data_IF_556428478522
#
_entry.id   IF_556428478522
#
_cell.length_a   1.000
_cell.length_b   1.000
_cell.length_c   1.000
_cell.angle_alpha   90.00
_cell.angle_beta   90.00
_cell.angle_gamma   90.00
#
_symmetry.space_group_name_H-M   'P 1'
#
loop_
_entity.id
_entity.type
_entity.pdbx_description
1 polymer ?
#
# COMPACT_ATOMS: atom_id res chain seq x y z
N UNK A 1 39.56 61.41 71.51
CA UNK A 1 40.86 60.76 70.56
C UNK A 1 41.95 60.88 71.67
N UNK A 2 42.68 62.17 72.21
CA UNK A 2 43.96 62.81 72.78
C UNK A 2 43.59 61.51 74.57
N UNK A 3 42.34 61.68 74.94
CA UNK A 3 42.28 60.88 76.29
C UNK A 3 41.97 59.74 76.12
N UNK A 4 41.95 58.90 75.52
CA UNK A 4 41.73 57.60 75.41
C UNK A 4 43.49 56.81 74.82
N UNK A 5 43.96 57.90 74.28
CA UNK A 5 45.46 57.07 73.61
C UNK A 5 46.28 57.87 75.51
N UNK A 6 46.14 58.72 76.13
CA UNK A 6 46.49 59.24 77.28
C UNK A 6 46.50 57.98 78.23
N UNK A 7 45.16 57.74 78.66
CA UNK A 7 44.78 56.42 79.02
C UNK A 7 45.35 55.20 78.78
N UNK A 8 45.50 54.65 77.73
CA UNK A 8 46.34 53.51 77.18
C UNK A 8 47.67 53.72 77.53
N UNK A 9 48.21 55.06 77.45
CA UNK A 9 49.85 55.16 77.58
C UNK A 9 49.68 54.82 79.03
N UNK A 10 49.16 55.95 80.17
CA UNK A 10 48.61 55.74 81.81
C UNK A 10 49.15 53.95 82.23
N UNK A 11 48.06 53.56 80.78
CA UNK A 11 47.55 51.91 81.63
C UNK A 11 49.62 50.98 81.20
N UNK A 12 49.22 51.63 80.09
CA UNK A 12 50.83 50.91 80.02
C UNK A 12 51.94 50.90 80.79
N UNK A 13 52.10 51.89 80.67
CA UNK A 13 53.14 53.31 81.55
C UNK A 13 52.82 52.10 83.40
N UNK A 14 51.47 52.08 83.63
CA UNK A 14 51.32 51.48 84.62
C UNK A 14 51.79 49.75 85.07
N UNK A 15 51.74 49.16 83.92
CA UNK A 15 52.10 48.01 84.12
C UNK A 15 53.70 47.78 83.80
N UNK A 16 54.01 48.88 82.74
CA UNK A 16 55.65 48.76 82.64
C UNK A 16 56.32 48.82 84.13
N UNK A 17 55.68 49.75 85.04
CA UNK A 17 56.08 50.21 86.60
C UNK A 17 56.04 49.33 87.01
N UNK A 18 55.09 48.34 87.56
CA UNK A 18 54.65 47.33 87.66
C UNK A 18 55.40 45.96 87.59
N UNK A 19 55.44 45.44 86.24
CA UNK A 19 56.46 45.25 85.70
C UNK A 19 58.56 45.50 86.08
N UNK A 20 58.60 46.59 86.18
CA UNK A 20 59.57 46.58 86.74
C UNK A 20 59.99 46.65 87.88
N UNK A 21 58.97 47.03 89.20
CA UNK A 21 59.40 47.53 90.46
C UNK A 21 59.09 46.58 91.33
N UNK A 22 58.46 45.06 90.67
CA UNK A 22 57.72 43.81 91.50
C UNK A 22 57.69 45.00 93.23
N UNK A 23 57.32 43.68 94.23
CA UNK A 23 56.89 43.26 95.57
C UNK A 23 57.86 44.57 96.33
N UNK A 24 56.62 45.51 96.96
CA UNK A 24 57.16 46.72 97.55
C UNK A 24 59.03 46.59 98.74
N UNK A 25 58.89 45.53 99.25
CA UNK A 25 59.40 44.68 100.49
C UNK A 25 60.90 44.74 100.05
N UNK A 26 61.24 44.27 99.11
CA UNK A 26 62.89 43.74 98.69
C UNK A 26 63.91 44.72 97.84
N UNK A 27 64.94 44.67 97.61
CA UNK A 27 65.65 45.38 97.16
C UNK A 27 65.84 45.30 95.85
N UNK A 28 65.89 46.17 94.77
CA UNK A 28 65.43 45.46 93.50
C UNK A 28 66.56 44.71 92.53
N UNK A 29 67.41 44.32 93.27
CA UNK A 29 68.87 43.19 92.70
C UNK A 29 68.02 41.94 93.26
N UNK A 30 67.12 41.84 94.25
CA UNK A 30 66.36 40.87 95.16
C UNK A 30 65.31 40.32 93.88
N UNK A 31 64.32 41.46 94.05
CA UNK A 31 63.31 41.67 92.93
C UNK A 31 63.72 41.03 91.78
N UNK A 32 64.28 41.34 91.08
CA UNK A 32 64.50 41.13 89.56
C UNK A 32 65.27 39.30 89.81
N UNK A 33 65.59 39.09 90.86
CA UNK A 33 66.27 37.36 91.46
C UNK A 33 65.39 36.62 91.22
N UNK A 34 64.12 37.33 92.15
CA UNK A 34 62.65 36.41 92.04
C UNK A 34 62.08 36.35 91.16
N UNK A 35 61.87 37.51 90.13
CA UNK A 35 60.91 37.34 88.92
C UNK A 35 61.68 36.65 87.84
N UNK A 36 62.87 36.31 88.15
CA UNK A 36 63.58 35.68 87.26
C UNK A 36 63.47 33.74 87.75
N UNK A 37 64.09 33.89 89.15
CA UNK A 37 63.12 32.77 89.59
C UNK A 37 62.43 31.63 89.32
N UNK A 38 61.05 32.68 89.20
CA UNK A 38 59.56 32.72 88.66
C UNK A 38 59.73 32.64 87.69
N UNK A 39 60.02 33.28 86.75
CA UNK A 39 60.15 33.13 85.31
C UNK A 39 60.88 31.43 84.68
N UNK A 40 62.30 31.45 85.33
CA UNK A 40 63.11 30.48 85.44
C UNK A 40 61.84 28.44 85.68
N UNK A 41 61.20 28.97 86.61
CA UNK A 41 60.77 27.33 87.16
C UNK A 41 58.93 27.65 85.82
N UNK A 42 58.91 28.80 85.60
CA UNK A 42 57.31 28.54 84.69
C UNK A 42 58.07 28.11 83.65
N UNK A 43 58.96 28.16 83.02
CA UNK A 43 59.86 27.77 81.68
C UNK A 43 60.11 26.31 82.24
N UNK A 44 60.32 25.61 83.39
CA UNK A 44 60.79 24.43 83.61
C UNK A 44 59.70 23.82 83.67
N UNK A 45 58.29 24.47 84.54
CA UNK A 45 56.96 23.85 84.24
C UNK A 45 56.15 23.21 83.01
N UNK A 46 56.58 24.72 82.37
CA UNK A 46 56.04 24.75 80.66
C UNK A 46 57.12 23.71 79.68
N UNK A 47 58.42 23.65 80.12
CA UNK A 47 59.03 22.57 79.12
C UNK A 47 58.69 21.14 79.85
N UNK A 48 58.31 20.72 80.96
CA UNK A 48 57.73 19.81 81.28
C UNK A 48 56.54 19.12 80.69
N UNK A 49 55.42 20.35 81.19
CA UNK A 49 54.22 19.80 80.12
C UNK A 49 54.43 19.54 78.73
N UNK A 50 55.29 20.27 78.00
CA UNK A 50 55.34 20.21 76.66
C UNK A 50 56.26 18.16 76.46
N UNK A 51 57.04 17.94 77.30
CA UNK A 51 57.90 16.78 77.27
C UNK A 51 56.62 15.80 77.34
N UNK A 52 55.97 15.62 78.62
CA UNK A 52 54.66 14.65 78.48
C UNK A 52 53.47 15.17 77.61
N UNK A 53 53.34 16.02 76.95
CA UNK A 53 52.54 16.49 75.74
C UNK A 53 53.48 15.63 74.27
N UNK A 54 54.30 15.74 74.40
CA UNK A 54 55.27 14.97 73.39
C UNK A 54 55.58 13.65 73.94
N UNK A 55 55.69 13.04 75.18
CA UNK A 55 55.10 11.59 75.19
C UNK A 55 53.65 11.08 74.32
N UNK A 56 52.87 12.00 75.23
CA UNK A 56 51.30 11.15 74.78
C UNK A 56 51.19 11.26 73.53
N UNK A 57 51.66 12.63 72.29
CA UNK A 57 51.88 12.31 70.77
C UNK A 57 52.33 11.38 70.39
N UNK A 58 53.73 10.73 70.96
CA UNK A 58 54.52 9.55 70.33
C UNK A 58 53.55 8.32 70.96
N UNK A 59 53.01 8.30 71.83
CA UNK A 59 52.41 6.97 71.96
C UNK A 59 51.36 6.84 71.36
N UNK A 60 50.02 8.25 70.83
CA UNK A 60 49.08 8.30 69.82
C UNK A 60 49.47 7.76 68.75
N UNK A 61 50.57 8.29 68.08
CA UNK A 61 51.14 7.79 67.01
C UNK A 61 51.21 6.50 66.83
N UNK A 62 51.78 5.87 67.95
CA UNK A 62 52.23 4.35 67.52
C UNK A 62 51.13 3.41 67.74
N UNK A 63 49.90 3.98 68.73
CA UNK A 63 48.49 3.49 68.49
C UNK A 63 47.88 3.62 66.76
N UNK A 64 48.29 4.32 66.86
CA UNK A 64 47.77 4.84 64.94
C UNK A 64 48.09 4.01 64.07
N UNK A 65 49.78 4.06 64.29
CA UNK A 65 50.43 2.81 63.22
C UNK A 65 49.90 1.67 63.21
N UNK A 66 49.57 1.58 64.86
CA UNK A 66 49.50 -0.27 64.87
C UNK A 66 48.17 -0.71 64.21
N UNK A 67 46.81 0.62 64.48
CA UNK A 67 45.40 0.24 63.87
C UNK A 67 45.64 0.65 62.46
N UNK A 68 46.34 1.25 61.86
CA UNK A 68 46.76 1.32 60.14
C UNK A 68 47.01 -0.30 60.05
N UNK A 69 48.15 -0.66 60.48
CA UNK A 69 49.14 -1.93 60.08
C UNK A 69 48.05 -3.00 60.38
N UNK A 70 47.25 -2.99 61.14
CA UNK A 70 46.03 -4.11 61.46
C UNK A 70 44.71 -4.08 60.30
N UNK A 71 44.75 -2.53 59.66
CA UNK A 71 43.97 -2.21 58.57
C UNK A 71 44.08 -3.26 57.84
N UNK A 72 45.19 -2.19 57.15
CA UNK A 72 45.93 -2.87 55.91
C UNK A 72 46.21 -4.28 56.19
N UNK A 73 46.78 -5.50 56.88
CA UNK A 73 46.52 -6.74 56.89
C UNK A 73 44.61 -7.26 57.04
N UNK A 74 43.83 -6.19 57.55
CA UNK A 74 42.28 -6.71 57.04
C UNK A 74 42.16 -6.96 56.07
N UNK A 75 42.48 -5.22 55.05
CA UNK A 75 42.14 -5.00 54.27
C UNK A 75 42.70 -5.67 52.98
N UNK A 76 43.71 -6.45 53.21
CA UNK A 76 44.16 -7.49 52.53
C UNK A 76 43.90 -8.72 52.82
N UNK A 77 43.23 -9.35 53.79
CA UNK A 77 42.50 -10.43 53.87
C UNK A 77 41.02 -10.13 52.98
N UNK A 78 40.45 -9.11 53.14
CA UNK A 78 39.79 -9.18 52.47
C UNK A 78 39.46 -9.07 50.88
N UNK A 79 40.89 -8.67 50.23
CA UNK A 79 41.18 -8.45 49.01
C UNK A 79 41.50 -9.67 48.34
N UNK A 80 42.56 -10.37 48.84
CA UNK A 80 42.67 -11.51 48.51
C UNK A 80 42.19 -12.50 48.90
N UNK A 81 41.03 -12.52 49.96
CA UNK A 81 40.75 -13.52 50.37
C UNK A 81 41.81 -13.77 51.62
N UNK A 82 40.70 -14.65 52.62
CA UNK A 82 42.00 -14.97 54.13
C UNK A 82 42.18 -16.34 52.98
N UNK A 83 43.99 -16.23 53.27
CA UNK A 83 44.61 -17.36 52.87
C UNK A 83 44.13 -18.76 53.76
N UNK A 84 43.37 -18.29 54.54
CA UNK A 84 42.24 -19.37 55.13
C UNK A 84 40.78 -19.71 54.84
N UNK A 85 40.65 -18.55 54.14
CA UNK A 85 39.56 -18.69 53.37
C UNK A 85 38.83 -19.60 51.57
N UNK A 86 40.44 -19.47 51.47
CA UNK A 86 40.58 -20.54 50.84
C UNK A 86 40.04 -22.32 51.55
N UNK A 87 40.21 -22.17 52.51
CA UNK A 87 39.77 -23.40 53.45
C UNK A 87 38.73 -23.41 54.47
N UNK A 88 37.76 -22.82 53.56
CA UNK A 88 36.59 -23.36 53.91
C UNK A 88 36.36 -24.56 53.63
N UNK A 89 36.90 -25.78 54.28
CA UNK A 89 37.51 -26.95 53.76
C UNK A 89 35.86 -27.82 53.38
N UNK A 90 35.30 -27.46 52.04
CA UNK A 90 34.31 -28.51 51.52
C UNK A 90 35.33 -29.23 51.61
N UNK A 91 34.71 -30.79 51.79
CA UNK A 91 35.86 -31.64 50.96
C UNK A 91 36.23 -31.74 49.83
N UNK A 92 37.26 -32.03 48.87
CA UNK A 92 37.81 -31.97 47.89
C UNK A 92 37.33 -32.52 46.44
N UNK A 93 36.25 -33.54 47.25
CA UNK A 93 35.61 -33.46 46.02
C UNK A 93 34.02 -33.28 46.09
N UNK A 94 33.62 -32.78 47.05
CA UNK A 94 32.30 -31.81 47.23
C UNK A 94 32.77 -30.60 46.44
N UNK A 95 33.89 -30.11 45.72
CA UNK A 95 34.43 -28.87 44.84
C UNK A 95 34.32 -29.59 43.96
N UNK A 96 34.80 -30.40 43.30
CA UNK A 96 34.91 -31.33 42.26
C UNK A 96 33.74 -31.66 41.82
N UNK A 97 32.31 -32.02 42.49
CA UNK A 97 31.36 -32.36 42.31
C UNK A 97 30.35 -30.99 41.36
N UNK A 98 30.64 -29.64 42.50
CA UNK A 98 30.44 -28.49 42.07
C UNK A 98 30.92 -27.84 40.78
N UNK A 99 32.49 -28.17 40.49
CA UNK A 99 33.04 -27.93 39.11
C UNK A 99 32.91 -28.66 38.05
N UNK A 100 32.47 -30.20 38.09
CA UNK A 100 31.70 -30.54 37.43
C UNK A 100 30.15 -30.39 36.83
N UNK A 101 29.47 -30.21 37.55
CA UNK A 101 28.27 -29.61 37.83
C UNK A 101 28.16 -28.15 37.02
N UNK A 102 29.04 -27.70 37.32
CA UNK A 102 29.30 -26.27 36.27
C UNK A 102 29.78 -25.96 34.81
N UNK A 103 30.99 -27.29 34.31
CA UNK A 103 31.34 -27.46 33.45
C UNK A 103 30.01 -27.93 32.64
N UNK A 104 29.16 -29.35 33.41
CA UNK A 104 28.50 -29.96 32.47
C UNK A 104 27.04 -29.23 31.88
N UNK A 105 26.88 -27.87 33.20
CA UNK A 105 25.95 -26.89 33.02
C UNK A 105 26.23 -25.71 31.59
N UNK A 106 27.79 -25.95 31.68
CA UNK A 106 28.02 -24.83 30.58
C UNK A 106 28.16 -25.30 29.33
N UNK A 107 28.67 -26.61 29.04
CA UNK A 107 28.26 -27.96 27.90
C UNK A 107 26.72 -27.79 27.82
N UNK A 108 25.82 -27.56 28.37
CA UNK A 108 24.80 -27.67 28.25
C UNK A 108 24.19 -26.00 27.87
N UNK A 109 24.28 -24.91 28.13
CA UNK A 109 24.28 -23.44 27.69
C UNK A 109 24.74 -23.63 26.38
N UNK A 110 26.36 -23.58 25.99
CA UNK A 110 26.87 -23.78 24.87
C UNK A 110 25.96 -24.28 23.60
N UNK A 111 25.68 -25.80 24.00
CA UNK A 111 24.50 -26.52 23.01
C UNK A 111 23.42 -25.54 22.77
N UNK A 112 22.45 -25.31 23.57
CA UNK A 112 21.46 -24.55 23.90
C UNK A 112 21.66 -23.37 22.90
N UNK A 113 22.89 -22.64 23.26
CA UNK A 113 23.11 -21.23 22.17
C UNK A 113 23.44 -21.66 20.63
N UNK A 114 23.88 -22.92 20.71
CA UNK A 114 23.99 -23.34 19.07
C UNK A 114 22.47 -23.81 18.65
N UNK A 115 21.49 -24.68 19.88
CA UNK A 115 20.83 -24.81 18.61
C UNK A 115 19.39 -24.09 18.01
N UNK A 116 19.91 -22.72 19.73
CA UNK A 116 18.89 -21.28 19.33
C UNK A 116 19.26 -20.48 18.01
N UNK A 117 20.45 -20.40 17.93
CA UNK A 117 21.36 -19.93 16.34
C UNK A 117 20.77 -20.93 15.52
N UNK A 118 20.55 -21.75 15.25
CA UNK A 118 20.40 -23.04 14.04
C UNK A 118 18.72 -22.77 13.80
N UNK A 119 17.71 -22.56 14.91
CA UNK A 119 16.24 -22.20 15.17
C UNK A 119 16.18 -21.16 14.21
N UNK A 120 16.97 -19.95 14.74
CA UNK A 120 17.21 -18.77 14.40
C UNK A 120 17.10 -18.07 12.74
N UNK A 121 18.30 -19.22 12.47
CA UNK A 121 18.76 -19.02 10.80
C UNK A 121 17.54 -20.00 10.19
N UNK A 122 17.24 -20.94 10.90
CA UNK A 122 15.99 -21.42 9.78
C UNK A 122 15.13 -20.58 10.06
N UNK A 123 14.55 -20.16 10.93
CA UNK A 123 13.15 -18.91 11.02
C UNK A 123 13.44 -17.77 9.84
N UNK A 124 14.93 -17.25 9.61
CA UNK A 124 15.20 -16.30 8.84
C UNK A 124 15.04 -16.74 7.74
N UNK A 125 15.16 -18.11 7.49
CA UNK A 125 14.99 -18.74 5.56
C UNK A 125 13.34 -18.83 5.83
N UNK A 126 12.33 -19.29 6.73
CA UNK A 126 11.06 -19.33 6.79
C UNK A 126 10.69 -18.29 6.20
N UNK A 127 11.25 -17.23 6.81
CA UNK A 127 10.58 -15.98 6.83
C UNK A 127 11.08 -15.36 5.30
N UNK A 128 12.04 -15.47 4.91
CA UNK A 128 12.15 -15.53 3.30
C UNK A 128 11.46 -15.78 2.16
N UNK A 129 11.31 -17.16 2.59
CA UNK A 129 10.05 -17.61 1.71
C UNK A 129 8.74 -17.44 1.87
N UNK A 130 8.62 -17.20 2.88
CA UNK A 130 7.01 -16.24 3.22
C UNK A 130 7.17 -15.28 2.16
N UNK A 131 8.00 -14.10 2.35
CA UNK A 131 7.97 -13.36 1.73
C UNK A 131 7.85 -13.04 0.30
N UNK A 132 8.25 -13.97 -0.10
CA UNK A 132 8.14 -14.58 -1.19
C UNK A 132 6.90 -14.88 -2.15
N UNK A 133 6.23 -15.52 -1.32
CA UNK A 133 5.00 -16.23 -1.20
C UNK A 133 4.04 -15.48 -1.26
N UNK A 134 4.28 -13.88 -0.52
CA UNK A 134 3.18 -12.75 -0.53
C UNK A 134 3.32 -12.09 -1.40
N UNK A 135 4.59 -11.41 -1.96
CA UNK A 135 4.60 -11.27 -3.15
C UNK A 135 4.21 -11.65 -4.09
N UNK A 136 4.56 -13.31 -4.72
CA UNK A 136 3.60 -13.87 -5.31
C UNK A 136 2.25 -13.96 -5.26
N UNK A 137 1.65 -14.18 -4.13
CA UNK A 137 0.29 -13.89 -4.02
C UNK A 137 -0.62 -12.61 -4.42
N UNK A 138 0.63 -11.31 -4.09
CA UNK A 138 0.09 -9.88 -4.06
C UNK A 138 0.34 -9.74 -5.68
N UNK A 139 0.79 -10.01 -6.56
CA UNK A 139 1.25 -9.84 -7.95
C UNK A 139 0.09 -10.66 -8.82
N UNK A 140 -0.31 -12.16 -8.56
CA UNK A 140 -1.48 -12.67 -8.36
C UNK A 140 -2.90 -11.97 -8.69
N UNK A 141 -3.10 -11.60 -7.32
CA UNK A 141 -4.05 -10.55 -7.01
C UNK A 141 -4.27 -9.86 -7.85
N UNK A 142 -3.19 -9.08 -8.10
CA UNK A 142 -2.67 -7.57 -9.55
C UNK A 142 -3.56 -8.30 -10.23
N UNK A 143 -2.91 -9.10 -11.12
CA UNK A 143 -3.43 -9.79 -12.38
C UNK A 143 -5.01 -10.08 -12.79
N UNK A 144 -4.77 -11.42 -11.38
CA UNK A 144 -6.66 -11.13 -11.06
C UNK A 144 -7.86 -10.43 -11.08
N UNK A 145 -7.15 -9.12 -10.72
CA UNK A 145 -7.59 -7.48 -10.40
C UNK A 145 -7.97 -7.07 -11.75
N UNK A 146 -6.67 -7.09 -12.59
CA UNK A 146 -6.58 -6.83 -13.82
C UNK A 146 -7.92 -7.31 -15.01
N UNK A 147 -7.73 -8.35 -14.61
CA UNK A 147 -8.87 -9.88 -15.53
C UNK A 147 -9.95 -9.38 -15.36
N UNK A 148 -10.31 -9.82 -13.40
CA UNK A 148 -11.60 -9.07 -13.32
C UNK A 148 -12.17 -7.28 -13.82
N UNK A 149 -11.47 -6.38 -13.58
CA UNK A 149 -11.49 -5.32 -13.26
C UNK A 149 -11.29 -4.63 -14.83
N UNK A 150 -10.65 -5.29 -15.59
CA UNK A 150 -10.37 -4.70 -17.08
C UNK A 150 -11.63 -5.37 -18.15
N UNK A 151 -12.70 -5.82 -17.69
CA UNK A 151 -13.39 -5.85 -18.50
C UNK A 151 -14.40 -4.80 -19.17
N UNK A 152 -13.77 -4.30 -19.65
CA UNK A 152 -14.55 -3.11 -20.73
C UNK A 152 -14.27 -3.63 -21.88
N UNK A 153 -13.19 -4.19 -22.03
CA UNK A 153 -12.23 -4.45 -23.94
C UNK A 153 -11.77 -5.67 -24.07
N UNK A 154 -11.79 -7.02 -23.01
CA UNK A 154 -11.53 -8.61 -23.39
C UNK A 154 -11.83 -9.42 -22.50
N UNK A 155 -12.73 -9.31 -21.90
CA UNK A 155 -13.76 -10.91 -21.86
C UNK A 155 -13.84 -10.97 -23.70
N UNK A 156 -13.15 -12.04 -24.37
CA UNK A 156 -13.99 -12.77 -25.64
C UNK A 156 -15.12 -12.56 -25.09
N UNK A 157 -16.15 -12.11 -25.68
CA UNK A 157 -17.74 -12.14 -25.81
C UNK A 157 -17.86 -13.09 -26.54
N UNK A 158 -17.83 -14.77 -25.92
CA UNK A 158 -18.11 -15.85 -26.76
C UNK A 158 -19.68 -15.99 -26.94
N UNK A 159 -20.55 -14.94 -27.00
CA UNK A 159 -21.86 -14.83 -27.41
C UNK A 159 -22.07 -13.90 -28.58
N UNK A 160 -20.87 -12.80 -28.33
CA UNK A 160 -20.86 -11.96 -30.02
C UNK A 160 -19.86 -12.96 -31.16
N UNK A 161 -19.22 -13.97 -30.76
CA UNK A 161 -18.05 -14.40 -31.23
C UNK A 161 -19.08 -15.44 -32.21
N UNK A 162 -20.03 -16.70 -31.23
CA UNK A 162 -20.81 -17.33 -31.88
C UNK A 162 -21.70 -16.79 -32.52
N UNK A 163 -22.44 -15.27 -32.65
CA UNK A 163 -23.27 -14.79 -33.29
C UNK A 163 -22.65 -14.02 -34.82
N UNK A 164 -21.27 -14.12 -34.89
CA UNK A 164 -20.59 -13.78 -35.53
C UNK A 164 -20.51 -15.16 -36.53
N UNK A 165 -19.92 -15.72 -36.12
CA UNK A 165 -19.51 -17.55 -36.78
C UNK A 165 -20.97 -17.99 -37.35
N UNK A 166 -22.23 -17.60 -36.58
CA UNK A 166 -23.19 -18.18 -36.82
C UNK A 166 -23.75 -17.21 -38.22
N UNK A 167 -23.53 -15.96 -38.14
CA UNK A 167 -23.93 -15.35 -39.10
C UNK A 167 -23.16 -15.54 -40.66
N UNK A 168 -21.52 -15.78 -40.76
CA UNK A 168 -20.69 -15.98 -41.59
C UNK A 168 -21.03 -17.21 -42.03
N UNK A 169 -21.27 -18.69 -41.42
CA UNK A 169 -21.46 -19.60 -41.86
C UNK A 169 -23.00 -19.48 -42.77
N UNK A 170 -24.29 -18.80 -42.55
CA UNK A 170 -25.30 -18.50 -42.88
C UNK A 170 -24.84 -17.61 -44.42
N UNK A 171 -24.55 -16.53 -44.34
CA UNK A 171 -23.63 -15.87 -45.80
C UNK A 171 -23.01 -16.84 -46.51
N UNK A 172 -22.08 -17.46 -46.16
CA UNK A 172 -21.46 -18.51 -46.67
C UNK A 172 -22.33 -19.52 -47.42
N UNK A 173 -23.12 -20.11 -47.01
CA UNK A 173 -23.82 -20.79 -47.46
C UNK A 173 -25.30 -20.27 -48.48
N UNK A 174 -25.91 -19.12 -48.03
CA UNK A 174 -26.26 -18.13 -49.34
C UNK A 174 -25.38 -18.06 -50.27
N UNK A 175 -24.28 -17.60 -50.50
CA UNK A 175 -23.01 -17.26 -51.61
C UNK A 175 -23.20 -18.70 -52.28
N UNK A 176 -23.07 -19.72 -51.46
CA UNK A 176 -22.89 -21.14 -52.04
C UNK A 176 -24.33 -21.66 -52.98
N UNK A 177 -25.19 -20.96 -52.78
CA UNK A 177 -26.79 -21.19 -53.06
C UNK A 177 -26.49 -20.22 -54.53
N UNK A 178 -26.09 -19.20 -54.33
CA UNK A 178 -26.30 -18.48 -55.38
C UNK A 178 -24.85 -19.01 -56.94
N UNK A 179 -24.07 -19.49 -56.32
CA UNK A 179 -23.07 -19.51 -57.23
C UNK A 179 -23.61 -21.37 -57.39
N UNK A 180 -24.31 -21.86 -57.20
CA UNK A 180 -24.86 -22.90 -57.77
C UNK A 180 -26.13 -22.87 -58.85
N UNK A 181 -27.22 -21.54 -58.25
CA UNK A 181 -28.36 -21.26 -59.28
C UNK A 181 -27.18 -20.32 -60.47
N UNK A 182 -26.35 -20.05 -60.26
CA UNK A 182 -25.18 -19.30 -61.53
C UNK A 182 -24.57 -20.04 -62.24
N UNK A 183 -24.14 -21.68 -61.99
CA UNK A 183 -23.63 -22.43 -62.30
C UNK A 183 -24.80 -23.43 -63.48
N UNK A 184 -25.75 -23.40 -62.58
CA UNK A 184 -27.26 -23.71 -63.48
C UNK A 184 -27.70 -23.34 -64.50
N UNK A 185 -27.66 -21.46 -64.06
CA UNK A 185 -28.20 -20.41 -65.52
C UNK A 185 -27.07 -20.78 -66.43
N UNK A 186 -26.04 -20.50 -66.13
CA UNK A 186 -24.49 -21.11 -67.02
C UNK A 186 -24.74 -21.68 -68.07
N UNK A 187 -25.29 -23.34 -67.09
CA UNK A 187 -25.37 -24.53 -68.25
C UNK A 187 -26.29 -24.28 -68.82
N UNK A 188 -27.97 -23.83 -68.18
CA UNK A 188 -29.04 -23.63 -69.56
C UNK A 188 -28.68 -22.48 -70.64
N UNK A 189 -27.97 -21.71 -70.31
CA UNK A 189 -27.52 -20.82 -71.36
C UNK A 189 -26.51 -21.23 -72.35
N UNK A 190 -25.11 -21.99 -72.07
CA UNK A 190 -24.58 -22.93 -72.53
C UNK A 190 -25.17 -23.93 -73.84
N UNK A 191 -26.57 -24.57 -73.34
CA UNK A 191 -27.07 -25.43 -73.78
C UNK A 191 -28.35 -24.85 -74.78
N UNK A 192 -28.33 -23.75 -74.54
CA UNK A 192 -29.70 -22.78 -75.71
C UNK A 192 -28.46 -22.64 -76.83
N UNK A 193 -27.40 -21.70 -76.10
CA UNK A 193 -26.40 -21.50 -77.58
C UNK A 193 -26.04 -22.58 -78.18
N UNK A 194 -25.85 -23.43 -77.76
CA UNK A 194 -25.21 -24.99 -78.33
C UNK A 194 -26.57 -25.22 -79.25
N UNK A 195 -28.06 -25.34 -78.69
CA UNK A 195 -29.03 -25.59 -79.45
C UNK A 195 -29.53 -24.71 -80.21
N UNK A 196 -29.05 -23.59 -80.16
CA UNK A 196 -29.32 -22.19 -81.50
C UNK A 196 -28.22 -22.31 -82.45
N UNK A 197 -27.13 -22.73 -82.09
CA UNK A 197 -25.78 -23.14 -83.13
C UNK A 197 -26.52 -24.47 -84.07
N UNK A 198 -26.79 -25.26 -83.02
CA UNK A 198 -27.13 -26.32 -83.84
C UNK A 198 -28.59 -26.32 -84.79
N UNK A 199 -29.58 -25.33 -84.02
CA UNK A 199 -30.89 -24.81 -85.21
C UNK A 199 -30.36 -24.10 -86.06
N UNK A 200 -28.98 -23.33 -86.37
CA UNK A 200 -28.47 -22.59 -87.11
C UNK A 200 -27.67 -23.15 -88.88
N UNK A 201 -27.83 -24.32 -88.22
CA UNK A 201 -27.31 -25.76 -89.45
C UNK A 201 -28.44 -26.20 -90.07
N UNK A 202 -29.79 -25.75 -89.98
CA UNK A 202 -30.74 -26.20 -90.89
C UNK A 202 -32.56 -25.37 -90.19
N UNK A 203 -31.97 -23.87 -90.54
CA UNK A 203 -33.13 -23.43 -90.93
C UNK A 203 -32.60 -21.36 -91.27
N UNK A 204 -32.66 -21.31 -92.67
CA UNK A 204 -33.13 -19.71 -93.23
C UNK A 204 -34.57 -19.79 -92.62
N UNK A 205 -34.91 -18.54 -91.75
CA UNK A 205 -36.78 -18.17 -91.84
C UNK A 205 -36.33 -16.82 -90.90
N UNK A 206 -37.08 -15.82 -91.42
CA UNK A 206 -37.23 -14.33 -90.89
C UNK A 206 -38.39 -14.52 -89.74
N UNK A 207 -38.20 -14.14 -88.90
CA UNK A 207 -39.46 -14.29 -88.05
C UNK A 207 -38.99 -12.88 -86.69
N UNK A 208 -39.69 -11.60 -86.66
CA UNK A 208 -39.66 -10.83 -86.18
C UNK A 208 -40.30 -11.48 -84.68
N UNK A 209 -39.31 -12.19 -83.42
CA UNK A 209 -39.99 -12.18 -82.26
C UNK A 209 -40.02 -11.24 -81.10
N UNK A 210 -41.14 -10.95 -80.58
CA UNK A 210 -41.42 -9.57 -79.44
C UNK A 210 -41.43 -9.98 -78.31
N UNK A 211 -40.07 -10.61 -78.09
CA UNK A 211 -39.92 -11.34 -76.25
C UNK A 211 -39.23 -10.43 -75.64
N UNK A 212 -39.09 -9.34 -75.86
CA UNK A 212 -38.93 -8.63 -74.38
C UNK A 212 -39.98 -8.05 -73.42
N UNK A 213 -39.59 -8.22 -72.22
CA UNK A 213 -39.87 -8.04 -71.02
C UNK A 213 -40.10 -6.05 -71.12
N UNK A 214 -41.30 -6.12 -71.00
CA UNK A 214 -41.99 -4.60 -71.11
C UNK A 214 -41.14 -3.99 -69.51
N UNK A 215 -40.78 -3.19 -69.89
CA UNK A 215 -40.36 -2.03 -68.86
C UNK A 215 -41.39 -1.36 -68.19
N UNK A 216 -41.39 -0.69 -67.18
CA UNK A 216 -41.94 -0.48 -66.18
C UNK A 216 -42.37 0.90 -66.53
N UNK A 217 -41.58 1.58 -67.22
CA UNK A 217 -42.40 2.66 -67.79
C UNK A 217 -42.87 2.47 -69.55
N UNK A 218 -42.28 1.71 -70.23
CA UNK A 218 -43.26 1.13 -71.67
C UNK A 218 -44.37 0.94 -71.27
N UNK A 219 -45.04 -0.27 -69.69
CA UNK A 219 -46.75 0.21 -69.36
C UNK A 219 -47.08 1.27 -69.23
N UNK A 220 -46.17 2.31 -68.31
CA UNK A 220 -46.59 3.20 -68.05
C UNK A 220 -47.35 4.86 -69.10
N UNK A 221 -46.47 4.32 -70.16
CA UNK A 221 -46.87 4.70 -71.21
C UNK A 221 -47.76 4.62 -72.30
N UNK A 222 -47.69 3.14 -72.23
CA UNK A 222 -49.25 2.28 -73.16
C UNK A 222 -50.59 2.58 -72.11
N UNK A 223 -50.84 3.13 -70.77
CA UNK A 223 -51.85 3.53 -70.10
C UNK A 223 -52.06 4.96 -70.28
N UNK A 224 -51.20 5.82 -70.10
CA UNK A 224 -51.19 6.82 -70.51
C UNK A 224 -51.44 7.70 -71.62
N UNK A 225 -51.32 7.09 -73.06
CA UNK A 225 -52.07 7.47 -74.42
C UNK A 225 -53.80 7.80 -74.29
N UNK A 226 -54.00 8.88 -74.24
CA UNK A 226 -55.46 9.13 -74.16
C UNK A 226 -56.18 9.46 -75.83
N UNK A 227 -55.54 8.92 -76.69
CA UNK A 227 -55.91 9.04 -77.65
C UNK A 227 -56.92 7.73 -78.33
N UNK A 228 -56.95 6.55 -77.30
CA UNK A 228 -57.40 5.52 -77.89
C UNK A 228 -58.58 4.55 -76.64
N UNK A 229 -59.52 5.13 -76.27
CA UNK A 229 -60.66 4.27 -75.44
C UNK A 229 -60.46 3.20 -75.63
N UNK A 230 -60.32 2.36 -74.19
CA UNK A 230 -59.33 1.08 -74.09
C UNK A 230 -60.35 -0.10 -74.66
N UNK A 231 -60.09 -0.40 -75.90
CA UNK A 231 -60.77 -1.79 -76.28
C UNK A 231 -59.32 -3.06 -76.91
N UNK A 232 -58.49 -3.19 -75.82
CA UNK A 232 -57.75 -4.02 -76.25
C UNK A 232 -58.43 -5.11 -77.15
N UNK A 233 -58.06 -5.32 -78.22
CA UNK A 233 -58.43 -6.94 -78.84
C UNK A 233 -58.48 -7.99 -78.37
N UNK A 234 -60.07 -8.49 -76.92
CA UNK A 234 -60.24 -9.53 -76.97
C UNK A 234 -59.49 -11.21 -77.16
N UNK A 235 -58.26 -10.81 -77.40
CA UNK A 235 -57.52 -12.04 -77.85
C UNK A 235 -57.46 -12.91 -76.34
N UNK A 236 -57.18 -13.84 -76.60
CA UNK A 236 -56.92 -15.05 -75.35
C UNK A 236 -55.51 -14.79 -74.59
N UNK A 237 -54.12 -13.97 -75.70
CA UNK A 237 -52.91 -13.72 -75.81
C UNK A 237 -53.22 -12.17 -74.33
N UNK A 238 -54.30 -11.22 -74.95
CA UNK A 238 -54.08 -10.06 -74.02
C UNK A 238 -55.01 -10.33 -73.09
N UNK A 239 -55.98 -11.13 -72.52
CA UNK A 239 -56.42 -11.90 -71.50
C UNK A 239 -55.21 -12.17 -70.58
N UNK A 240 -54.26 -13.14 -70.84
CA UNK A 240 -53.34 -14.02 -70.56
C UNK A 240 -52.25 -12.68 -69.99
N UNK A 241 -52.12 -12.00 -70.41
CA UNK A 241 -50.47 -10.82 -70.13
C UNK A 241 -51.61 -9.92 -69.17
N UNK A 242 -52.93 -9.69 -69.35
CA UNK A 242 -53.57 -9.08 -68.01
C UNK A 242 -53.49 -9.90 -66.96
N UNK A 243 -54.18 -11.16 -66.93
CA UNK A 243 -53.82 -11.70 -65.87
C UNK A 243 -52.63 -11.60 -64.97
N UNK A 244 -51.54 -11.89 -66.16
CA UNK A 244 -50.04 -12.25 -65.74
C UNK A 244 -49.39 -10.74 -65.02
N UNK A 245 -50.39 -9.60 -65.54
CA UNK A 245 -49.98 -8.08 -65.04
C UNK A 245 -50.46 -7.98 -63.36
N UNK A 246 -51.84 -8.27 -63.36
CA UNK A 246 -52.75 -8.53 -62.02
C UNK A 246 -52.05 -8.88 -60.89
N UNK A 247 -51.33 -10.90 -61.06
CA UNK A 247 -50.79 -11.60 -60.21
C UNK A 247 -49.64 -10.81 -59.70
N UNK A 248 -48.59 -10.67 -60.87
CA UNK A 248 -47.50 -9.61 -60.39
C UNK A 248 -48.01 -8.07 -59.28
N UNK A 249 -48.93 -7.30 -60.18
CA UNK A 249 -49.46 -6.36 -59.48
C UNK A 249 -49.57 -6.76 -57.70
N UNK A 250 -50.45 -7.81 -57.78
CA UNK A 250 -50.66 -8.51 -56.20
C UNK A 250 -49.61 -8.88 -55.42
N UNK A 251 -48.44 -9.48 -56.07
CA UNK A 251 -47.44 -10.34 -55.40
C UNK A 251 -47.16 -9.27 -55.04
N UNK A 252 -46.48 -8.12 -55.37
CA UNK A 252 -45.98 -6.71 -55.00
C UNK A 252 -46.28 -6.29 -54.34
N UNK A 253 -47.65 -5.85 -53.96
CA UNK A 253 -48.68 -5.37 -52.52
C UNK A 253 -48.09 -6.55 -51.44
N UNK A 254 -48.61 -7.80 -51.73
CA UNK A 254 -47.95 -8.87 -51.00
C UNK A 254 -47.12 -8.18 -50.04
N UNK A 255 -46.08 -8.43 -50.67
CA UNK A 255 -44.62 -7.82 -50.64
C UNK A 255 -44.61 -6.88 -49.80
N UNK A 256 -45.21 -5.71 -50.47
CA UNK A 256 -44.65 -4.35 -49.60
C UNK A 256 -45.57 -4.20 -48.19
N UNK A 257 -46.59 -5.14 -48.20
CA UNK A 257 -47.25 -5.13 -47.14
C UNK A 257 -46.60 -6.05 -45.87
N UNK A 258 -46.26 -7.31 -46.43
CA UNK A 258 -45.23 -7.75 -44.93
C UNK A 258 -43.89 -6.73 -45.00
N UNK A 259 -43.26 -6.14 -46.03
CA UNK A 259 -42.27 -5.06 -45.18
C UNK A 259 -42.60 -3.78 -44.30
N UNK A 260 -43.91 -3.41 -44.88
CA UNK A 260 -44.62 -2.52 -43.44
C UNK A 260 -44.52 -3.29 -42.49
N UNK A 261 -45.37 -4.55 -42.21
CA UNK A 261 -46.06 -5.51 -41.07
C UNK A 261 -44.41 -5.66 -40.37
N UNK A 262 -43.13 -6.29 -40.56
CA UNK A 262 -41.84 -6.23 -40.03
C UNK A 262 -41.38 -5.09 -39.86
N UNK A 263 -41.26 -3.83 -40.76
CA UNK A 263 -40.69 -2.70 -40.02
C UNK A 263 -41.69 -2.09 -38.87
N UNK A 264 -43.39 -1.73 -39.34
CA UNK A 264 -43.90 -2.09 -37.62
C UNK A 264 -43.54 -2.89 -36.47
N UNK A 265 -43.63 -4.02 -36.60
CA UNK A 265 -42.81 -4.95 -35.30
C UNK A 265 -41.38 -4.59 -35.19
N UNK A 266 -40.42 -4.32 -36.03
CA UNK A 266 -39.07 -4.03 -35.28
C UNK A 266 -39.23 -2.34 -34.61
N UNK A 267 -39.95 -1.69 -35.49
CA UNK A 267 -39.98 -0.33 -34.16
C UNK A 267 -41.05 -0.77 -32.91
N UNK A 268 -41.24 -1.42 -32.80
CA UNK A 268 -42.54 -1.91 -30.99
C UNK A 268 -41.23 -2.05 -30.77
N UNK A 269 -40.28 -3.12 -31.07
CA UNK A 269 -38.73 -3.33 -30.06
C UNK A 269 -38.28 -2.70 -29.68
N UNK A 270 -38.25 -1.83 -30.88
CA UNK A 270 -37.20 -0.36 -30.76
C UNK A 270 -38.14 0.39 -29.86
N UNK A 271 -39.17 0.93 -29.55
CA UNK A 271 -40.16 1.43 -28.90
C UNK A 271 -40.06 1.22 -27.24
N UNK A 272 -40.11 -0.34 -27.50
CA UNK A 272 -40.03 -1.03 -26.06
C UNK A 272 -38.53 -0.62 -25.41
N UNK A 273 -37.49 -1.25 -25.96
CA UNK A 273 -36.27 -0.62 -25.70
C UNK A 273 -35.93 0.96 -24.98
N UNK A 274 -36.49 1.49 -25.69
CA UNK A 274 -36.58 2.88 -25.53
C UNK A 274 -37.27 3.37 -24.06
N UNK A 275 -38.18 2.55 -24.02
CA UNK A 275 -39.22 3.00 -22.32
C UNK A 275 -38.55 2.07 -21.59
N UNK A 276 -37.56 1.39 -21.97
CA UNK A 276 -37.10 0.24 -20.68
C UNK A 276 -35.62 1.30 -20.81
N UNK A 277 -35.25 2.14 -21.27
CA UNK A 277 -33.63 3.17 -21.31
C UNK A 277 -34.42 4.12 -20.51
N UNK A 278 -35.45 4.47 -20.69
CA UNK A 278 -36.21 5.61 -20.14
C UNK A 278 -36.50 5.78 -18.31
N UNK A 279 -36.98 4.24 -18.27
CA UNK A 279 -37.24 3.82 -16.88
C UNK A 279 -35.85 3.45 -16.11
N UNK A 280 -34.66 3.04 -16.68
CA UNK A 280 -33.18 2.95 -16.21
C UNK A 280 -33.01 3.93 -15.65
N UNK A 281 -33.13 5.37 -16.83
CA UNK A 281 -32.20 6.76 -16.67
C UNK A 281 -33.04 7.28 -15.41
N UNK A 282 -34.86 6.99 -15.32
CA UNK A 282 -34.76 7.46 -14.28
C UNK A 282 -34.36 6.92 -12.58
N UNK A 283 -34.89 5.34 -12.55
CA UNK A 283 -34.43 5.17 -11.82
C UNK A 283 -32.81 5.69 -11.17
N UNK A 284 -31.66 5.64 -12.12
CA UNK A 284 -30.37 6.57 -11.87
C UNK A 284 -30.59 7.83 -11.34
N UNK A 285 -31.55 8.23 -11.92
CA UNK A 285 -31.61 9.93 -11.49
C UNK A 285 -31.90 9.77 -10.04
N UNK A 286 -33.11 9.25 -9.90
CA UNK A 286 -33.67 9.22 -8.31
C UNK A 286 -32.78 8.35 -7.54
N UNK A 287 -32.22 7.70 -7.60
CA UNK A 287 -30.71 7.06 -6.56
C UNK A 287 -29.42 7.35 -6.70
N UNK A 288 -29.41 8.64 -7.38
CA UNK A 288 -27.95 9.38 -7.04
C UNK A 288 -27.15 8.96 -7.58
N UNK A 289 -26.87 7.90 -8.30
CA UNK A 289 -26.06 7.07 -8.70
C UNK A 289 -25.59 7.57 -9.95
N UNK A 290 -26.09 8.90 -10.76
CA UNK A 290 -25.76 9.19 -11.83
C UNK A 290 -24.90 10.52 -11.59
N UNK A 291 -23.40 9.85 -11.74
CA UNK A 291 -22.16 10.94 -11.69
C UNK A 291 -21.31 10.96 -12.88
N UNK A 292 -21.30 11.71 -13.80
CA UNK A 292 -20.06 11.80 -15.00
C UNK A 292 -19.05 11.83 -14.65
N UNK A 293 -18.27 10.81 -14.95
CA UNK A 293 -16.64 11.44 -14.54
C UNK A 293 -16.40 12.36 -15.38
N UNK A 294 -16.14 13.66 -14.01
CA UNK A 294 -15.19 14.54 -15.14
C UNK A 294 -15.87 15.93 -14.12
N UNK A 295 -16.66 16.31 -13.33
CA UNK A 295 -17.01 17.37 -12.43
C UNK A 295 -16.89 17.23 -10.55
N UNK A 296 -15.89 16.78 -10.74
CA UNK A 296 -15.54 17.17 -8.93
C UNK A 296 -15.25 18.98 -9.03
N UNK A 297 -16.41 19.60 -8.69
CA UNK A 297 -16.42 20.80 -8.15
C UNK A 297 -17.82 20.77 -7.41
N UNK A 298 -17.34 20.05 -6.18
CA UNK A 298 -18.41 20.22 -5.04
C UNK A 298 -18.34 21.44 -4.45
N UNK A 299 -19.23 22.79 -5.02
CA UNK A 299 -19.25 24.35 -4.62
C UNK A 299 -20.16 24.02 -3.40
N UNK A 300 -19.90 23.61 -2.38
CA UNK A 300 -20.99 24.00 -0.86
C UNK A 300 -21.50 25.41 -1.28
N UNK A 301 -22.56 25.41 -1.95
CA UNK A 301 -23.36 26.97 -1.89
C UNK A 301 -24.43 26.50 -0.60
N UNK A 302 -23.58 27.15 0.32
CA UNK A 302 -24.15 27.75 1.49
C UNK A 302 -25.58 28.52 1.15
N UNK A 303 -26.66 27.99 0.61
CA UNK A 303 -27.99 28.76 1.47
C UNK A 303 -27.98 29.27 2.35
N UNK A 304 -28.13 30.64 2.25
CA UNK A 304 -28.28 31.70 3.74
C UNK A 304 -29.66 31.99 3.05
N UNK A 305 -30.71 31.62 3.94
CA UNK A 305 -31.95 32.17 4.00
C UNK A 305 -32.50 33.97 4.27
N UNK A 306 -32.53 34.04 3.00
CA UNK A 306 -33.34 35.47 2.42
C UNK A 306 -34.57 36.08 3.41
N UNK A 307 -34.13 36.60 4.28
CA UNK A 307 -35.24 37.40 5.49
C UNK A 307 -35.77 38.54 4.28
N UNK A 308 -37.62 37.87 4.70
CA UNK A 308 -38.20 39.06 4.36
C UNK A 308 -38.33 39.86 5.01
N UNK A 309 -38.57 40.96 4.37
CA UNK A 309 -38.79 42.43 4.54
C UNK A 309 -39.47 42.94 3.18
#
# INVERSE_FOLDING_TARGET
MANQLRERHQGLKKKYRELIDGDPSLPPEKRNQVNLAQLLRDSREQNKELSEEIKELKQRLAEVQGDNKLLRMTIAKQRLGDEEVGTRHFPAHEREDLVQQLERAREQNEALEQSLKAATDELQDVRAERNVYQEKAHRLNLEINHILGNHENHILDIDALCMENRYLHERLMQLQEEVSLLKSNIMKYKSALESKKNCKVYSKSNSSALTGVLSAKQVQELLLSEENGCSLPVTSQSISDLKSLATALLETIHEKNMVIQHQRQTNKILGNRVAELERKLKTLEVSGLWSLPGKHHFLYLKISPISTK
#
